data_IF_293322510341
#
_entry.id   IF_293322510341
#
_cell.length_a   1.000
_cell.length_b   1.000
_cell.length_c   1.000
_cell.angle_alpha   90.00
_cell.angle_beta   90.00
_cell.angle_gamma   90.00
#
_symmetry.space_group_name_H-M   'P 1'
#
loop_
_entity.id
_entity.type
_entity.pdbx_description
1 polymer ?
#
# COMPACT_ATOMS: atom_id res chain seq x y z
N UNK A 1 -2.51 1.79 -19.13
CA UNK A 1 -2.21 0.28 -18.71
C UNK A 1 -3.32 -0.44 -18.20
N UNK A 2 -4.21 -1.85 -18.14
CA UNK A 2 -5.08 -2.54 -17.86
C UNK A 2 -5.15 -2.72 -16.60
N UNK A 3 -6.18 -1.94 -16.16
CA UNK A 3 -6.74 -1.94 -14.68
C UNK A 3 -8.13 -2.19 -14.77
N UNK A 4 -8.57 -3.09 -15.66
CA UNK A 4 -9.89 -3.32 -15.87
C UNK A 4 -10.42 -4.71 -15.84
N UNK A 5 -9.33 -5.67 -15.44
CA UNK A 5 -9.18 -7.14 -15.98
C UNK A 5 -8.67 -7.74 -14.56
N UNK A 6 -8.37 -7.21 -13.78
CA UNK A 6 -7.98 -8.29 -12.44
C UNK A 6 -9.04 -8.46 -11.49
N UNK A 7 -10.47 -7.83 -11.73
CA UNK A 7 -11.16 -8.05 -10.39
C UNK A 7 -12.61 -8.20 -11.31
N UNK A 8 -12.45 -8.16 -12.30
CA UNK A 8 -14.45 -8.82 -12.24
C UNK A 8 -15.70 -8.16 -11.92
N UNK A 9 -15.04 -6.79 -11.18
CA UNK A 9 -15.99 -6.52 -10.46
C UNK A 9 -16.76 -4.93 -11.29
N UNK A 10 -18.07 -5.03 -11.61
CA UNK A 10 -18.74 -3.82 -11.97
C UNK A 10 -18.61 -2.56 -11.49
N UNK A 11 -17.91 -1.83 -12.12
CA UNK A 11 -17.52 -0.56 -11.28
C UNK A 11 -19.31 0.19 -11.25
N UNK A 12 -20.13 -0.29 -11.45
CA UNK A 12 -21.29 -0.12 -10.76
C UNK A 12 -21.80 0.37 -9.49
N UNK A 13 -21.28 -0.79 -8.65
CA UNK A 13 -21.33 -0.74 -7.15
C UNK A 13 -20.55 0.44 -6.33
N UNK A 14 -20.15 1.43 -6.76
CA UNK A 14 -19.07 2.43 -6.36
C UNK A 14 -19.92 3.52 -5.94
N UNK A 15 -20.93 3.68 -5.39
CA UNK A 15 -21.38 5.10 -4.89
C UNK A 15 -20.58 6.41 -5.36
N UNK A 16 -19.66 6.11 -5.79
CA UNK A 16 -18.78 7.45 -5.33
C UNK A 16 -17.57 7.00 -6.73
N UNK A 17 -18.06 8.12 -7.71
CA UNK A 17 -17.19 8.43 -9.51
C UNK A 17 -15.47 7.80 -9.30
N UNK A 18 -15.35 7.19 -9.22
CA UNK A 18 -14.02 6.59 -9.46
C UNK A 18 -13.70 7.02 -11.19
N UNK A 19 -12.93 7.95 -11.66
CA UNK A 19 -12.88 7.46 -13.39
C UNK A 19 -11.33 7.27 -13.14
N UNK A 20 -10.46 7.75 -13.02
CA UNK A 20 -9.04 7.40 -12.94
C UNK A 20 -7.85 7.56 -11.86
N UNK A 21 -6.69 7.07 -11.81
CA UNK A 21 -5.94 7.56 -10.74
C UNK A 21 -6.01 8.62 -10.69
N UNK A 22 -5.73 9.73 -9.87
CA UNK A 22 -4.86 10.92 -9.54
C UNK A 22 -3.94 10.99 -8.49
N UNK A 23 -3.14 11.37 -8.06
CA UNK A 23 -2.12 11.44 -6.58
C UNK A 23 -2.04 12.98 -6.42
N UNK A 24 -1.68 13.98 -6.77
CA UNK A 24 -1.20 14.83 -6.28
C UNK A 24 -2.19 16.26 -6.90
N UNK A 25 -3.13 16.82 -6.56
CA UNK A 25 -4.04 15.92 -5.71
C UNK A 25 -4.78 14.93 -6.06
N UNK A 26 -5.02 14.11 -4.69
CA UNK A 26 -6.56 13.31 -5.05
C UNK A 26 -7.39 13.96 -5.47
N UNK A 27 -8.07 13.24 -6.58
CA UNK A 27 -9.29 14.03 -7.21
C UNK A 27 -11.03 13.48 -6.56
N UNK A 28 -10.69 12.49 -5.81
CA UNK A 28 -11.98 11.94 -5.33
C UNK A 28 -11.45 10.72 -4.05
N UNK A 29 -12.35 10.35 -3.16
CA UNK A 29 -12.19 9.71 -2.27
C UNK A 29 -11.28 8.49 -2.56
N UNK A 30 -11.88 7.69 -3.47
CA UNK A 30 -10.78 6.23 -3.73
C UNK A 30 -9.87 6.92 -3.89
N UNK A 31 -9.46 7.84 -4.46
CA UNK A 31 -7.89 8.13 -4.99
C UNK A 31 -7.24 9.18 -3.35
N UNK A 32 -8.08 9.66 -2.37
CA UNK A 32 -7.74 9.64 -1.14
C UNK A 32 -7.13 8.80 0.00
N UNK A 33 -7.99 7.63 -0.31
CA UNK A 33 -7.64 6.23 0.27
C UNK A 33 -6.77 5.41 -0.06
N UNK A 34 -6.38 5.52 -1.24
CA UNK A 34 -5.26 4.99 -1.90
C UNK A 34 -3.64 5.71 -1.90
N UNK A 35 -3.87 7.23 -2.02
CA UNK A 35 -2.75 7.94 -1.29
C UNK A 35 -2.18 7.91 -0.03
N UNK A 36 -3.67 7.81 1.04
CA UNK A 36 -3.23 8.25 2.20
C UNK A 36 -2.85 6.51 3.05
N UNK A 37 -3.09 5.47 2.35
CA UNK A 37 -2.87 3.54 2.87
C UNK A 37 -1.46 3.56 2.13
N UNK A 38 -0.88 4.11 0.57
CA UNK A 38 0.46 4.11 0.27
C UNK A 38 1.30 4.99 0.88
N UNK A 39 1.00 6.12 1.58
CA UNK A 39 1.90 6.83 2.57
C UNK A 39 1.97 6.01 3.88
N UNK A 40 0.98 5.20 4.53
CA UNK A 40 1.46 4.62 5.64
C UNK A 40 2.36 3.51 5.35
N UNK A 41 2.31 2.74 4.40
CA UNK A 41 3.07 1.55 3.82
C UNK A 41 4.11 1.90 3.42
N UNK A 42 4.65 3.05 2.84
CA UNK A 42 5.94 3.59 3.10
C UNK A 42 6.83 3.90 3.89
N UNK A 43 5.73 4.78 4.43
CA UNK A 43 6.51 4.80 6.33
C UNK A 43 7.05 3.58 6.99
N UNK A 44 6.24 2.64 7.17
CA UNK A 44 6.70 1.13 7.78
C UNK A 44 7.75 0.47 7.02
N UNK A 45 7.43 0.79 5.29
CA UNK A 45 8.78 0.36 4.55
C UNK A 45 9.88 0.79 4.77
N UNK A 46 10.12 2.61 4.78
CA UNK A 46 11.07 3.03 5.82
C UNK A 46 11.91 2.62 7.02
N UNK A 47 10.74 2.38 8.00
CA UNK A 47 11.17 1.75 9.44
C UNK A 47 11.83 0.55 9.30
N UNK A 48 11.45 -0.49 8.71
CA UNK A 48 12.07 -1.81 8.43
C UNK A 48 13.34 -1.48 7.78
N UNK A 49 13.26 -1.05 6.54
CA UNK A 49 15.08 -0.87 6.44
C UNK A 49 15.82 -0.09 7.09
N UNK A 50 15.43 0.95 8.00
CA UNK A 50 16.31 1.56 8.60
C UNK A 50 16.23 0.49 9.98
N UNK A 51 15.15 -0.27 10.35
CA UNK A 51 15.49 -0.86 11.74
C UNK A 51 16.80 -2.47 11.26
N UNK A 52 16.71 -2.57 9.76
CA UNK A 52 17.75 -3.97 9.46
C UNK A 52 18.98 -3.25 9.02
N UNK A 53 19.61 -2.02 8.89
CA UNK A 53 20.40 -1.38 8.43
C UNK A 53 20.72 -1.01 6.96
N UNK A 54 19.49 -0.86 6.62
CA UNK A 54 19.52 -0.30 4.91
C UNK A 54 19.23 1.08 4.77
N UNK A 55 19.50 1.65 3.91
CA UNK A 55 19.00 3.19 3.44
C UNK A 55 18.14 3.04 2.15
N UNK A 56 17.02 3.91 3.23
CA UNK A 56 16.29 3.84 2.46
C UNK A 56 15.90 4.70 1.20
N UNK A 57 17.07 5.41 0.69
CA UNK A 57 17.16 6.02 -0.41
C UNK A 57 18.03 5.21 -1.27
N UNK A 58 18.35 4.77 -1.55
CA UNK A 58 19.32 3.82 -2.59
C UNK A 58 18.63 2.37 -3.17
N UNK A 59 17.40 2.75 -3.73
CA UNK A 59 16.53 2.41 -4.78
C UNK A 59 17.24 1.44 -5.83
N UNK A 60 16.80 0.41 -6.47
CA UNK A 60 16.77 -0.28 -7.69
C UNK A 60 16.22 -0.10 -8.67
N UNK A 61 14.64 0.00 -8.56
CA UNK A 61 14.12 -0.28 -9.96
C UNK A 61 13.17 1.81 -10.02
N UNK A 62 13.66 2.68 -8.51
CA UNK A 62 13.27 3.86 -8.94
C UNK A 62 14.53 4.57 -8.50
N UNK A 63 14.49 5.27 -9.58
CA UNK A 63 16.14 6.39 -9.73
C UNK A 63 16.63 6.41 -8.02
N UNK A 64 17.42 6.67 -7.61
CA UNK A 64 17.87 7.81 -6.62
C UNK A 64 17.24 9.68 -6.81
N UNK A 65 16.28 9.96 -5.93
CA UNK A 65 16.03 11.76 -6.35
C UNK A 65 16.19 12.54 -4.42
N UNK A 66 16.43 13.31 -4.29
CA UNK A 66 16.47 14.34 -3.18
C UNK A 66 15.01 14.21 -3.00
N UNK A 67 15.58 13.83 -0.95
CA UNK A 67 14.13 13.52 -0.75
C UNK A 67 13.32 12.24 -0.66
N UNK A 68 13.88 11.50 -1.30
CA UNK A 68 13.30 10.70 -1.69
C UNK A 68 13.93 9.21 -1.13
N UNK A 69 12.38 8.00 -0.68
CA UNK A 69 13.23 7.14 -0.37
C UNK A 69 13.30 5.86 -1.45
N UNK A 70 13.68 5.94 -2.23
CA UNK A 70 13.71 5.30 -3.36
C UNK A 70 13.33 3.92 -3.40
N UNK A 71 14.64 2.85 -1.83
CA UNK A 71 14.33 1.76 -1.68
C UNK A 71 13.14 1.25 -1.36
N UNK A 72 12.45 2.10 -0.50
CA UNK A 72 11.28 2.46 0.11
C UNK A 72 9.83 2.38 -0.85
N UNK A 73 10.20 2.65 -1.82
CA UNK A 73 9.01 2.33 -2.89
C UNK A 73 9.01 1.15 -3.57
N UNK A 74 10.25 0.76 -3.87
CA UNK A 74 10.72 -0.38 -4.27
C UNK A 74 10.31 -1.69 -3.39
N UNK A 75 10.21 -1.13 -2.50
CA UNK A 75 9.91 -2.81 -1.17
C UNK A 75 8.32 -2.63 -1.35
N UNK A 76 7.64 -1.55 -1.43
CA UNK A 76 6.15 -1.52 -1.27
C UNK A 76 5.28 -1.82 -2.53
N UNK A 77 5.82 -2.14 -3.76
CA UNK A 77 5.18 -2.22 -4.90
C UNK A 77 4.41 -3.50 -5.13
N UNK A 78 5.11 -4.31 -4.29
CA UNK A 78 4.54 -6.10 -4.61
C UNK A 78 3.05 -5.55 -3.42
N UNK A 79 3.13 -4.98 -2.35
CA UNK A 79 2.05 -5.40 -1.41
C UNK A 79 0.56 -4.06 -1.79
N UNK A 80 1.56 -2.94 -2.30
CA UNK A 80 0.16 -1.98 -2.98
C UNK A 80 -1.04 -2.52 -3.34
N UNK A 81 -0.92 -3.57 -4.15
CA UNK A 81 -2.27 -3.90 -4.80
C UNK A 81 -3.30 -4.40 -3.45
N UNK A 82 -2.52 -5.52 -2.78
CA UNK A 82 -2.77 -6.57 -2.08
C UNK A 82 -3.55 -5.89 -0.71
N UNK A 83 -2.94 -4.63 0.07
CA UNK A 83 -2.92 -3.97 1.11
C UNK A 83 -3.75 -2.74 0.77
N UNK A 84 -3.03 -1.98 -0.49
CA UNK A 84 -4.07 -0.64 -0.09
C UNK A 84 -5.01 -0.26 -1.28
N UNK A 85 -4.99 -1.15 -2.21
CA UNK A 85 -5.70 -0.98 -3.67
C UNK A 85 -7.14 -1.85 -2.79
N UNK A 86 -7.06 -2.77 -3.04
CA UNK A 86 -7.66 -3.98 -1.77
C UNK A 86 -8.81 -3.29 -1.15
N UNK A 87 -8.22 -2.65 0.64
CA UNK A 87 -8.14 -1.88 1.16
C UNK A 87 -9.50 -0.83 0.85
N UNK A 88 -8.81 -0.32 0.08
CA UNK A 88 -9.58 0.82 -0.70
C UNK A 88 -10.35 0.47 -1.32
N UNK A 89 -11.06 -1.08 -2.08
CA UNK A 89 -12.33 -1.39 -2.39
C UNK A 89 -12.87 -1.64 -1.60
N UNK A 90 -12.67 -2.22 -0.38
CA UNK A 90 -13.35 -3.21 0.67
C UNK A 90 -13.88 -2.00 1.57
N UNK A 91 -13.29 -1.10 2.37
CA UNK A 91 -13.81 0.45 2.43
C UNK A 91 -15.07 0.82 1.47
N UNK A 92 -14.82 0.89 0.63
CA UNK A 92 -16.28 1.48 0.15
C UNK A 92 -17.40 0.16 -0.50
N UNK A 93 -17.02 -0.94 -0.67
CA UNK A 93 -18.08 -2.31 -0.90
C UNK A 93 -19.02 -2.23 0.60
N UNK A 94 -18.09 -2.39 1.62
CA UNK A 94 -18.77 -2.36 2.79
C UNK A 94 -19.37 -1.71 3.25
N UNK A 95 -19.10 -0.19 2.92
CA UNK A 95 -19.93 1.23 3.18
C UNK A 95 -19.55 1.33 5.01
N UNK A 96 -18.13 1.12 4.57
CA UNK A 96 -17.20 1.55 6.30
C UNK A 96 -16.88 3.13 5.77
N UNK A 97 -16.60 3.78 5.06
CA UNK A 97 -15.90 5.01 4.65
C UNK A 97 -17.40 5.47 3.67
N UNK A 98 -18.09 6.74 3.73
CA UNK A 98 -19.25 7.39 2.69
C UNK A 98 -18.47 8.52 2.58
N UNK A 99 -19.42 9.73 2.04
CA UNK A 99 -19.26 10.70 1.38
C UNK A 99 -18.41 11.73 3.22
N UNK A 100 -19.23 11.48 4.04
CA UNK A 100 -19.38 12.11 5.17
C UNK A 100 -17.60 11.89 6.11
N UNK A 101 -17.19 11.13 5.41
CA UNK A 101 -15.45 10.80 5.91
C UNK A 101 -14.64 11.53 5.34
N UNK A 102 -14.77 12.77 4.21
CA UNK A 102 -13.80 13.29 3.68
C UNK A 102 -14.33 15.05 3.27
N UNK A 103 -13.18 15.50 3.49
CA UNK A 103 -13.35 16.87 2.82
C UNK A 103 -12.74 17.58 1.61
N UNK A 104 -12.74 18.28 1.35
CA UNK A 104 -12.65 19.05 -0.31
C UNK A 104 -11.52 20.16 0.20
N UNK A 105 -10.49 20.41 -0.06
CA UNK A 105 -9.19 21.02 0.10
C UNK A 105 -8.55 21.58 -1.01
N UNK A 106 -7.78 22.77 -0.87
CA UNK A 106 -6.53 22.91 -2.02
C UNK A 106 -6.52 22.02 -3.81
N UNK A 107 -8.19 22.10 -4.18
CA UNK A 107 -8.66 21.00 -5.36
C UNK A 107 -8.27 20.02 -5.18
N UNK A 108 -8.26 19.47 -3.88
CA UNK A 108 -8.26 17.68 -3.46
C UNK A 108 -9.13 17.26 -2.71
N UNK A 109 -9.68 16.13 -2.69
CA UNK A 109 -10.59 15.52 -1.36
C UNK A 109 -9.70 14.42 -0.54
N UNK A 110 -9.49 14.66 0.57
CA UNK A 110 -8.70 14.14 1.76
C UNK A 110 -9.61 13.45 2.53
N UNK A 111 -9.00 12.39 3.50
CA UNK A 111 -9.95 11.94 4.63
C UNK A 111 -10.06 12.90 5.55
N UNK A 112 -11.17 13.29 6.46
CA UNK A 112 -11.46 13.74 7.88
C UNK A 112 -10.84 13.29 8.87
N UNK A 113 -10.84 13.90 10.31
CA UNK A 113 -10.44 13.12 11.45
C UNK A 113 -11.13 11.81 11.25
N UNK A 114 -12.59 11.82 11.40
CA UNK A 114 -13.55 10.32 11.18
C UNK A 114 -12.80 9.46 11.04
N UNK A 115 -12.64 9.90 9.41
CA UNK A 115 -12.51 9.03 7.93
C UNK A 115 -10.95 8.67 8.58
N UNK A 116 -9.49 9.20 8.92
CA UNK A 116 -8.51 8.84 9.02
C UNK A 116 -8.63 7.71 10.62
N UNK A 117 -9.60 8.17 11.06
CA UNK A 117 -9.80 7.30 12.40
C UNK A 117 -9.90 5.87 11.87
N UNK A 118 -11.37 5.51 11.08
CA UNK A 118 -11.68 4.47 10.47
C UNK A 118 -10.57 3.83 9.50
N UNK A 119 -10.12 4.82 8.67
CA UNK A 119 -9.17 4.12 7.55
C UNK A 119 -7.88 3.15 8.53
N UNK A 120 -7.51 3.90 9.36
CA UNK A 120 -6.05 3.27 10.03
C UNK A 120 -6.49 2.33 10.56
N UNK A 121 -7.67 1.96 11.56
CA UNK A 121 -8.43 0.58 12.25
C UNK A 121 -8.28 -0.40 11.26
N UNK A 122 -9.02 0.08 10.23
CA UNK A 122 -9.06 -1.20 8.33
C UNK A 122 -7.72 -1.79 8.17
N UNK A 123 -6.99 -0.60 8.16
CA UNK A 123 -5.51 -0.55 7.77
C UNK A 123 -4.53 -1.57 8.73
N UNK A 124 -4.71 -1.32 10.13
CA UNK A 124 -4.24 -2.19 11.31
C UNK A 124 -4.35 -3.58 10.78
N UNK A 125 -5.85 -3.55 11.05
CA UNK A 125 -6.46 -4.82 11.40
C UNK A 125 -6.27 -5.69 9.80
N UNK A 126 -5.90 -5.22 8.80
CA UNK A 126 -5.69 -5.83 7.20
C UNK A 126 -4.01 -6.13 7.58
N UNK A 127 -3.08 -5.46 8.06
CA UNK A 127 -1.92 -5.36 8.35
C UNK A 127 -1.38 -6.41 9.59
N UNK A 128 -2.21 -7.00 10.05
CA UNK A 128 -2.10 -8.22 11.37
C UNK A 128 -3.37 -9.20 10.67
N UNK A 129 -3.51 -9.67 9.64
CA UNK A 129 -4.13 -10.57 9.17
C UNK A 129 -3.50 -11.60 8.71
N UNK A 130 -3.71 -13.00 9.77
CA UNK A 130 -3.04 -13.68 8.97
C UNK A 130 -2.86 -14.70 7.70
N UNK A 131 -2.43 -14.77 7.18
CA UNK A 131 -1.98 -15.57 5.78
C UNK A 131 -0.99 -16.87 5.59
N UNK A 132 -1.28 -18.41 5.01
CA UNK A 132 -0.05 -18.50 4.56
C UNK A 132 0.96 -17.89 3.74
N UNK A 133 1.35 -17.63 3.58
CA UNK A 133 2.85 -16.93 2.93
C UNK A 133 4.19 -18.59 2.39
N UNK A 134 3.36 -17.98 1.11
CA UNK A 134 4.60 -19.40 0.43
C UNK A 134 6.27 -19.21 0.35
N UNK A 135 6.27 -17.93 0.11
CA UNK A 135 7.45 -17.55 0.38
C UNK A 135 8.55 -17.77 1.61
N UNK A 136 7.34 -17.93 2.48
CA UNK A 136 7.82 -17.94 4.24
C UNK A 136 7.59 -19.39 4.41
N UNK A 137 6.98 -20.32 4.00
CA UNK A 137 6.42 -21.39 4.04
C UNK A 137 5.92 -22.01 5.17
N UNK A 138 4.89 -20.45 6.26
CA UNK A 138 4.36 -21.02 7.30
C UNK A 138 3.51 -19.87 7.29
N UNK A 139 2.44 -19.46 8.28
CA UNK A 139 1.27 -18.65 8.56
C UNK A 139 2.41 -17.14 9.06
N UNK A 140 1.87 -16.27 8.34
CA UNK A 140 2.37 -15.00 8.82
C UNK A 140 1.37 -13.70 8.53
N UNK A 141 1.44 -12.95 9.06
CA UNK A 141 0.67 -11.43 8.53
C UNK A 141 1.23 -10.35 7.71
N UNK A 142 0.54 -9.61 6.61
CA UNK A 142 1.41 -8.68 5.88
C UNK A 142 2.50 -7.66 6.40
N UNK A 143 2.22 -7.34 7.63
CA UNK A 143 3.19 -6.41 8.43
C UNK A 143 4.34 -7.40 8.25
N UNK A 144 4.59 -8.51 8.99
CA UNK A 144 5.82 -9.45 8.79
C UNK A 144 6.58 -9.96 7.50
N UNK A 145 5.61 -10.11 6.36
CA UNK A 145 5.72 -10.29 5.45
C UNK A 145 6.59 -9.55 4.82
N UNK A 146 6.09 -7.68 4.82
CA UNK A 146 7.18 -6.94 4.77
C UNK A 146 8.63 -6.98 4.89
N UNK A 147 8.10 -6.99 6.35
CA UNK A 147 9.90 -6.80 7.58
C UNK A 147 10.51 -8.12 7.04
N UNK A 148 10.11 -9.22 6.50
CA UNK A 148 10.76 -10.32 5.50
C UNK A 148 11.28 -10.19 4.29
N UNK A 149 10.72 -9.26 3.70
CA UNK A 149 11.49 -8.46 2.14
C UNK A 149 12.44 -7.81 2.20
N UNK A 150 12.06 -6.91 3.48
CA UNK A 150 13.65 -6.20 3.67
C UNK A 150 14.78 -7.37 4.61
N UNK A 151 14.53 -8.11 5.33
CA UNK A 151 15.54 -8.92 5.43
C UNK A 151 16.53 -9.61 4.17
N UNK A 152 15.06 -10.34 3.10
CA UNK A 152 15.23 -10.94 1.90
C UNK A 152 16.20 -10.04 1.37
N UNK A 153 15.95 -8.47 0.89
CA UNK A 153 16.64 -7.68 0.40
C UNK A 153 17.91 -7.50 0.97
N UNK A 154 18.34 -7.21 2.15
CA UNK A 154 19.54 -7.50 2.38
C UNK A 154 20.43 -8.54 2.25
N UNK A 155 19.88 -9.65 2.52
CA UNK A 155 20.62 -10.84 1.81
C UNK A 155 20.91 -10.99 1.06
N UNK A 156 20.23 -10.42 -0.14
CA UNK A 156 20.58 -10.28 -1.64
C UNK A 156 21.40 -9.40 -2.01
N UNK A 157 21.88 -8.55 -1.24
CA UNK A 157 23.35 -7.81 -1.44
C UNK A 157 24.64 -8.50 -1.39
N UNK A 158 24.14 -9.70 -0.89
CA UNK A 158 25.97 -10.40 -0.57
C UNK A 158 25.64 -11.97 -1.88
N UNK A 159 24.05 -11.86 -1.97
CA UNK A 159 24.09 -13.05 -2.96
C UNK A 159 22.51 -13.31 -3.62
N UNK A 160 22.71 -12.21 -4.98
CA UNK A 160 21.70 -11.72 -5.98
C UNK A 160 19.98 -12.92 -5.74
N UNK A 161 20.98 -13.93 -5.89
CA UNK A 161 20.09 -15.39 -6.45
C UNK A 161 18.65 -15.49 -5.06
N UNK A 162 19.17 -15.03 -4.18
CA UNK A 162 18.49 -15.83 -3.27
C UNK A 162 17.10 -14.08 -2.61
N UNK A 163 16.61 -13.92 -3.84
CA UNK A 163 16.04 -12.47 -3.41
C UNK A 163 14.78 -13.38 -4.05
N UNK A 164 13.71 -13.76 -3.59
CA UNK A 164 12.28 -13.86 -4.16
C UNK A 164 11.15 -12.85 -3.55
N UNK A 165 10.91 -12.20 -4.82
CA UNK A 165 9.85 -11.26 -4.20
C UNK A 165 8.36 -11.66 -3.58
N UNK A 166 7.85 -10.78 -2.80
CA UNK A 166 6.37 -11.22 -2.30
C UNK A 166 5.58 -11.42 -2.95
N UNK A 167 4.75 -12.49 -3.73
CA UNK A 167 3.77 -12.76 -4.47
C UNK A 167 2.59 -13.35 -3.56
N UNK A 168 1.38 -12.65 -3.69
CA UNK A 168 -0.12 -12.98 -3.10
C UNK A 168 -0.98 -13.54 -4.40
N UNK A 169 -1.10 -14.84 -4.25
CA UNK A 169 -2.06 -15.58 -4.83
C UNK A 169 -3.30 -15.32 -4.99
#
# INVERSE_FOLDING_TARGET
>A
TRWCTVTGVQTCALPISFQRRSTRPPLNPVNACISFGATLLYHEAVAFLHAHGLDPALGLLHAPEDGRWSLALDLIEPFRPVLVEALALDLFSHRILDASHFESRDGGVFLNDPGRKKFILQYERRMERQFLSECAGHRTTLRLQLEHQAVLFKSALDSPDRFEPFLMN
#
